data_IF_668280353948
#
_entry.id   IF_668280353948
#
_cell.length_a   1.000
_cell.length_b   1.000
_cell.length_c   1.000
_cell.angle_alpha   90.00
_cell.angle_beta   90.00
_cell.angle_gamma   90.00
#
_symmetry.space_group_name_H-M   'P 1'
#
loop_
_entity.id
_entity.type
_entity.pdbx_description
1 polymer ?
#
# COMPACT_ATOMS: atom_id res chain seq x y z
N UNK A 1 5.53 6.49 -14.08
CA UNK A 1 4.41 6.02 -13.26
C UNK A 1 4.97 3.83 -12.71
N UNK A 2 4.43 3.89 -11.84
CA UNK A 2 4.72 2.07 -11.48
C UNK A 2 3.90 1.56 -12.31
N UNK A 3 4.57 0.41 -12.61
CA UNK A 3 3.81 -0.73 -13.35
C UNK A 3 3.81 -2.14 -12.25
N UNK A 4 2.27 -1.84 -12.40
CA UNK A 4 2.19 -2.91 -11.38
C UNK A 4 2.04 -4.79 -12.50
N UNK A 5 2.26 -5.80 -11.20
CA UNK A 5 2.35 -7.51 -11.67
C UNK A 5 0.64 -7.52 -11.69
N UNK A 6 0.40 -8.70 -12.51
CA UNK A 6 -0.77 -9.14 -12.35
C UNK A 6 -1.50 -9.09 -11.18
N UNK A 7 -0.29 -9.65 -10.37
CA UNK A 7 -1.08 -9.86 -9.22
C UNK A 7 -1.81 -8.54 -8.28
N UNK A 8 -0.60 -7.29 -8.11
CA UNK A 8 -0.84 -6.12 -7.43
C UNK A 8 -2.15 -5.59 -8.37
N UNK A 9 -2.09 -5.66 -10.17
CA UNK A 9 -3.30 -5.31 -10.48
C UNK A 9 -4.61 -5.47 -9.79
N UNK A 10 -4.47 -7.01 -9.49
CA UNK A 10 -5.78 -7.61 -8.75
C UNK A 10 -6.14 -7.15 -7.72
N UNK A 11 -5.08 -6.83 -6.77
CA UNK A 11 -5.22 -6.37 -5.67
C UNK A 11 -6.21 -4.70 -6.10
N UNK A 12 -5.43 -3.98 -6.91
CA UNK A 12 -5.65 -2.50 -6.96
C UNK A 12 -6.88 -2.40 -7.07
N UNK A 13 -7.51 -3.29 -8.36
CA UNK A 13 -8.83 -3.67 -8.70
C UNK A 13 -9.75 -3.13 -7.67
N UNK A 14 -9.54 -3.53 -6.58
CA UNK A 14 -10.59 -4.05 -5.72
C UNK A 14 -10.76 -2.90 -4.25
N UNK A 15 -9.68 -1.81 -4.55
CA UNK A 15 -9.77 -0.85 -3.47
C UNK A 15 -11.05 0.14 -4.40
N UNK A 16 -11.60 0.61 -3.38
CA UNK A 16 -12.76 1.60 -3.43
C UNK A 16 -12.50 2.81 -3.50
N UNK A 17 -12.11 3.54 -4.95
CA UNK A 17 -11.85 4.87 -5.12
C UNK A 17 -12.84 5.69 -4.37
N UNK A 18 -11.44 6.95 -3.96
CA UNK A 18 -11.66 8.17 -3.69
C UNK A 18 -11.53 8.21 -2.02
N UNK A 19 -11.04 6.51 -1.48
CA UNK A 19 -10.87 6.44 -0.10
C UNK A 19 -9.35 6.45 0.05
N UNK A 20 -9.38 6.51 1.63
CA UNK A 20 -8.09 6.35 1.94
C UNK A 20 -7.34 5.09 2.36
N UNK A 21 -6.33 4.44 1.59
CA UNK A 21 -6.23 3.28 2.11
C UNK A 21 -5.21 2.83 2.86
N UNK A 22 -5.27 1.90 3.46
CA UNK A 22 -4.42 1.04 4.29
C UNK A 22 -3.65 -0.01 3.48
N UNK A 23 -2.30 0.54 2.86
CA UNK A 23 -1.54 -1.11 2.37
C UNK A 23 -0.87 -2.02 3.32
N UNK A 24 -1.63 -2.75 3.55
CA UNK A 24 -0.57 -4.11 4.96
C UNK A 24 -0.01 -4.51 3.96
N UNK A 25 1.46 -5.13 4.06
CA UNK A 25 2.47 -5.22 3.38
C UNK A 25 2.92 -4.83 2.29
N UNK A 26 3.12 -3.58 2.36
CA UNK A 26 3.02 -2.95 1.40
C UNK A 26 4.16 -3.38 0.17
N UNK A 27 5.31 -4.06 0.98
CA UNK A 27 6.60 -4.17 0.49
C UNK A 27 7.16 -2.69 -0.88
N UNK A 28 7.30 -2.59 -2.06
CA UNK A 28 7.94 -1.61 -2.35
C UNK A 28 7.26 -0.78 -2.16
N UNK A 29 5.69 -0.55 -1.92
CA UNK A 29 4.91 0.67 -1.85
C UNK A 29 4.58 0.94 -3.20
N UNK A 30 4.39 -0.07 -3.68
CA UNK A 30 3.94 0.10 -5.83
C UNK A 30 2.40 0.02 -5.71
N UNK A 31 1.92 -0.53 -4.68
CA UNK A 31 0.53 -0.37 -5.14
C UNK A 31 -0.43 0.76 -4.51
N UNK A 32 0.34 1.41 -3.43
CA UNK A 32 -0.43 2.80 -3.10
C UNK A 32 -0.23 3.99 -3.99
N UNK A 33 1.63 3.68 -4.44
CA UNK A 33 2.16 4.89 -5.49
C UNK A 33 0.97 5.02 -6.52
N UNK A 34 0.80 3.47 -6.96
CA UNK A 34 0.10 3.37 -8.91
C UNK A 34 -1.39 4.62 -8.43
N UNK A 35 -1.79 4.13 -7.47
CA UNK A 35 -3.35 3.97 -7.33
C UNK A 35 -3.05 5.97 -6.87
N UNK A 36 -2.61 6.25 -6.29
CA UNK A 36 -2.30 8.38 -5.54
C UNK A 36 -2.15 8.38 -7.43
N UNK A 37 -1.29 7.99 -7.74
CA UNK A 37 -0.69 8.31 -9.41
C UNK A 37 -1.73 8.28 -10.16
N UNK A 38 -2.85 7.56 -10.15
CA UNK A 38 -3.65 7.10 -11.12
C UNK A 38 -4.77 8.15 -10.45
N UNK A 39 -5.23 8.62 -9.50
CA UNK A 39 -6.00 9.81 -9.05
C UNK A 39 -7.27 8.75 -8.67
N UNK A 40 -6.74 7.48 -7.96
CA UNK A 40 -7.72 6.75 -7.76
C UNK A 40 -8.36 6.59 -6.03
N UNK A 41 -7.55 6.98 -5.62
CA UNK A 41 -7.21 7.60 -4.17
C UNK A 41 -6.78 8.54 -3.90
N UNK A 42 -6.76 9.54 -3.12
CA UNK A 42 -6.55 10.55 -2.46
C UNK A 42 -5.37 10.33 -1.69
N UNK A 43 -5.49 9.23 -0.88
CA UNK A 43 -4.19 8.93 0.28
C UNK A 43 -4.15 7.60 0.75
N UNK A 44 -3.05 6.94 1.34
CA UNK A 44 -2.50 6.11 1.74
C UNK A 44 -1.51 6.00 2.65
N UNK A 45 -1.56 4.90 3.49
CA UNK A 45 -0.89 4.70 4.92
C UNK A 45 -0.21 3.36 4.15
N UNK A 46 0.78 2.86 4.11
CA UNK A 46 1.66 1.40 3.43
C UNK A 46 1.88 1.36 4.86
N UNK A 47 1.85 0.15 5.03
CA UNK A 47 2.12 -0.58 6.46
C UNK A 47 3.09 -1.71 6.32
N UNK A 48 3.87 -1.87 7.06
CA UNK A 48 5.05 -3.22 7.15
C UNK A 48 5.23 -3.48 8.24
N UNK A 49 5.91 -4.94 9.02
CA UNK A 49 6.12 -5.60 10.04
C UNK A 49 7.68 -4.92 9.99
N UNK A 50 8.17 -5.07 8.55
CA UNK A 50 9.47 -5.07 8.96
C UNK A 50 10.45 -3.38 8.37
N UNK A 51 11.50 -3.26 8.77
CA UNK A 51 11.55 -1.80 7.91
C UNK A 51 12.11 -1.59 7.07
N UNK A 52 13.06 -3.12 6.70
CA UNK A 52 13.39 -3.29 5.10
C UNK A 52 12.47 -2.82 3.71
N UNK A 53 11.00 -3.21 4.12
CA UNK A 53 10.02 -3.16 2.66
C UNK A 53 10.17 -1.66 2.96
N UNK A 54 9.87 -1.10 4.48
CA UNK A 54 9.15 0.41 4.37
C UNK A 54 10.48 1.26 4.00
N UNK A 55 11.70 1.16 4.13
CA UNK A 55 12.55 1.95 3.54
C UNK A 55 12.28 2.21 2.07
N UNK A 56 12.23 0.98 1.29
CA UNK A 56 12.64 1.06 -0.01
C UNK A 56 11.01 1.54 -0.63
N UNK A 57 9.65 1.49 0.08
CA UNK A 57 8.20 1.89 -0.06
C UNK A 57 8.87 3.32 0.24
N UNK A 58 9.11 3.84 1.10
CA UNK A 58 9.86 5.62 1.21
C UNK A 58 10.45 6.35 0.00
N UNK A 59 11.75 5.18 -0.07
CA UNK A 59 12.50 5.95 -1.49
C UNK A 59 11.77 6.02 -2.69
N UNK A 60 10.57 5.20 -3.06
CA UNK A 60 9.76 5.21 -3.68
C UNK A 60 9.07 6.25 -3.97
N UNK A 61 8.43 6.66 -2.67
CA UNK A 61 7.53 7.69 -2.54
C UNK A 61 7.93 8.84 -2.85
N UNK A 62 9.24 9.17 -2.31
CA UNK A 62 9.91 10.55 -2.38
C UNK A 62 10.40 10.50 -3.62
N UNK A 63 10.90 9.37 -4.74
CA UNK A 63 11.06 9.49 -5.87
C UNK A 63 10.50 9.89 -6.79
N UNK A 64 8.64 9.61 -6.32
CA UNK A 64 7.63 10.06 -7.16
C UNK A 64 7.12 11.45 -6.41
N UNK A 65 7.44 11.91 -5.71
CA UNK A 65 7.27 13.03 -5.68
C UNK A 65 5.65 12.85 -4.72
N UNK A 66 5.58 12.45 -3.65
CA UNK A 66 4.06 11.42 -3.24
C UNK A 66 4.46 11.40 -1.83
N UNK A 67 4.75 12.29 -1.29
CA UNK A 67 5.28 12.28 0.32
C UNK A 67 4.28 12.77 1.62
N UNK A 68 3.52 13.93 0.20
CA UNK A 68 2.10 14.33 1.27
C UNK A 68 0.81 13.60 1.00
N UNK A 69 0.95 12.56 0.30
CA UNK A 69 -0.19 11.91 0.29
C UNK A 69 0.11 9.89 0.93
N UNK A 70 1.15 10.07 1.08
CA UNK A 70 1.60 8.57 1.19
C UNK A 70 2.42 8.18 2.60
N UNK A 71 1.47 7.79 3.65
CA UNK A 71 2.56 8.00 4.75
C UNK A 71 3.17 6.54 4.91
N UNK A 72 4.43 5.97 5.56
CA UNK A 72 4.40 4.39 5.80
C UNK A 72 4.55 4.69 7.23
N UNK A 73 4.57 3.28 7.79
CA UNK A 73 4.05 3.09 9.22
C UNK A 73 4.37 1.52 9.48
N UNK A 74 5.33 1.87 9.89
CA UNK A 74 6.11 0.22 10.95
C UNK A 74 4.42 -0.23 11.96
N UNK A 75 4.42 -1.82 11.72
CA UNK A 75 2.63 -1.86 12.21
C UNK A 75 2.64 -3.87 11.81
N UNK A 76 2.25 -4.10 13.00
CA UNK A 76 2.03 -5.88 12.72
C UNK A 76 0.56 -5.68 12.66
N UNK A 77 0.33 -5.27 11.08
CA UNK A 77 -0.64 -5.71 10.44
C UNK A 77 -1.37 -4.33 10.59
N UNK A 78 -2.60 -4.42 11.51
CA UNK A 78 -3.85 -2.95 11.50
C UNK A 78 -3.09 -2.43 13.06
N UNK A 79 -2.04 -3.37 13.76
CA UNK A 79 -2.03 -2.78 15.30
C UNK A 79 -1.94 -0.93 15.10
N UNK A 80 -1.40 -0.61 14.44
CA UNK A 80 -0.62 0.97 14.61
C UNK A 80 -1.53 1.69 13.27
N UNK A 81 -2.89 0.89 12.86
CA UNK A 81 -4.04 2.13 12.40
C UNK A 81 -4.74 2.26 13.21
N UNK A 82 -5.55 3.62 13.72
CA UNK A 82 -6.64 4.22 14.10
C UNK A 82 -7.58 4.21 13.42
N UNK A 83 -9.13 4.16 14.77
CA UNK A 83 -10.13 4.01 14.15
C UNK A 83 -10.61 5.08 13.35
N UNK A 84 -10.94 5.05 12.06
CA UNK A 84 -11.09 6.31 11.17
C UNK A 84 -10.28 6.42 10.13
N UNK A 85 -8.78 6.08 10.54
CA UNK A 85 -7.86 6.55 9.91
C UNK A 85 -8.05 6.37 8.56
N UNK A 86 -8.30 5.13 8.39
CA UNK A 86 -8.06 4.32 6.97
C UNK A 86 -10.16 4.55 6.23
N UNK A 87 -10.17 4.01 5.25
CA UNK A 87 -11.78 3.47 4.63
C UNK A 87 -11.89 2.36 3.98
N UNK A 88 -10.42 2.08 3.84
CA UNK A 88 -10.16 0.70 2.94
C UNK A 88 -9.12 0.20 3.01
N UNK A 89 -8.87 -0.95 3.30
CA UNK A 89 -7.57 -2.23 3.38
C UNK A 89 -7.36 -2.91 2.13
N UNK A 90 -5.69 -3.21 2.07
CA UNK A 90 -5.76 -3.73 1.04
C UNK A 90 -4.53 -4.97 1.80
N UNK A 91 -4.13 -6.09 1.13
CA UNK A 91 -3.32 -6.70 1.78
C UNK A 91 -2.41 -7.58 -0.02
N UNK A 92 -0.77 -6.64 0.56
CA UNK A 92 -0.49 -7.28 -1.00
C UNK A 92 0.61 -7.72 -0.83
N UNK A 93 1.01 -8.40 0.73
CA UNK A 93 2.59 -9.18 0.68
C UNK A 93 2.41 -10.23 0.00
N UNK A 94 3.51 -10.57 -0.37
CA UNK A 94 3.46 -12.06 -1.71
C UNK A 94 3.38 -13.60 -0.77
N UNK A 95 3.67 -13.58 1.03
CA UNK A 95 3.60 -14.65 1.06
C UNK A 95 2.12 -15.45 1.51
N UNK A 96 1.42 -13.79 1.69
CA UNK A 96 -0.49 -14.21 1.34
C UNK A 96 -1.04 -15.09 0.78
N UNK A 97 -0.41 -14.70 -0.64
CA UNK A 97 -1.17 -15.64 -2.03
C UNK A 97 -0.05 -17.31 -1.15
N UNK A 98 0.58 -17.79 -1.08
CA UNK A 98 1.17 -19.37 -1.15
C UNK A 98 -0.40 -20.27 -0.16
N UNK A 99 -0.82 -18.89 0.79
CA UNK A 99 -2.01 -19.77 1.17
C UNK A 99 -3.31 -19.69 0.53
N UNK A 100 -3.29 -18.97 -0.63
CA UNK A 100 -4.64 -18.92 -1.19
C UNK A 100 -4.14 -19.82 -2.31
N UNK A 101 -3.13 -20.78 -2.83
CA UNK A 101 -2.96 -21.33 -3.82
C UNK A 101 -3.37 -22.74 -3.38
N UNK A 102 -3.55 -23.31 -2.21
CA UNK A 102 -4.10 -24.54 -1.57
C UNK A 102 -5.51 -25.25 -2.07
#
# INVERSE_FOLDING_TARGET
MIRLSRRMKAVASMVTAGYTLCDVGTDHGYVPIALVQGNIIPKAIAVDINKGPLERANEHIRANGLTEQITTRLSNGLEAIHDGEVDSIAVSYTHLRAHETK
#
